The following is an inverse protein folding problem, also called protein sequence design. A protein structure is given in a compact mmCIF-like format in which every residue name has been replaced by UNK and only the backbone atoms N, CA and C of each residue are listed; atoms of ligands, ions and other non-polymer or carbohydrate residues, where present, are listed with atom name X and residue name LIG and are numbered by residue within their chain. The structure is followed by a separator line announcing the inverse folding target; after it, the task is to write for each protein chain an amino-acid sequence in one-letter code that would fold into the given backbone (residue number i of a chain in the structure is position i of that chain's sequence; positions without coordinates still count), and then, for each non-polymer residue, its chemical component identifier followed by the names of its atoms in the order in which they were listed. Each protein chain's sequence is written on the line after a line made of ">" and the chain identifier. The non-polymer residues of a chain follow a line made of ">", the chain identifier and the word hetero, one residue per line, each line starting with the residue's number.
data_IF_299188918829
#
_entry.id   IF_299188918829
#
_cell.length_a   1.000
_cell.length_b   1.000
_cell.length_c   1.000
_cell.angle_alpha   90.00
_cell.angle_beta   90.00
_cell.angle_gamma   90.00
#
_symmetry.space_group_name_H-M   'P 1'
#
loop_
_entity.id
_entity.type
_entity.pdbx_description
1 polymer ?
#
# COMPACT_ATOMS: atom_id res chain seq x y z
N UNK A 1 -1.87 28.18 23.60
CA UNK A 1 -2.54 27.86 22.57
C UNK A 1 -1.25 26.83 22.06
N UNK A 2 -1.75 25.21 22.14
CA UNK A 2 -0.95 24.28 21.46
C UNK A 2 -1.45 24.14 20.01
N UNK A 3 -0.81 24.32 18.94
CA UNK A 3 -0.64 24.21 17.80
C UNK A 3 -1.22 23.02 17.33
N UNK A 4 -2.44 23.48 17.00
CA UNK A 4 -3.32 22.14 16.34
C UNK A 4 -2.65 21.62 15.07
N UNK A 5 -1.32 21.57 14.96
CA UNK A 5 -1.02 21.29 13.45
C UNK A 5 0.53 19.95 13.76
N UNK A 6 0.23 19.13 12.73
CA UNK A 6 1.63 18.10 12.45
C UNK A 6 2.85 19.28 12.63
N UNK A 7 3.37 18.77 13.53
CA UNK A 7 4.81 19.34 13.01
C UNK A 7 5.64 19.13 11.58
N UNK A 8 6.26 19.77 11.27
CA UNK A 8 7.41 19.45 10.08
C UNK A 8 7.71 17.92 10.26
N UNK A 9 8.55 17.51 11.37
CA UNK A 9 9.38 16.42 10.96
C UNK A 9 7.99 15.54 11.29
N UNK A 10 7.08 15.59 11.58
CA UNK A 10 5.85 14.57 11.49
C UNK A 10 5.22 14.41 9.87
N UNK A 11 5.14 15.71 9.21
CA UNK A 11 4.87 15.26 8.23
C UNK A 11 6.17 14.77 6.92
N UNK A 12 7.00 15.18 7.30
CA UNK A 12 8.06 14.24 6.58
C UNK A 12 8.51 12.96 6.38
N UNK A 13 8.09 12.68 7.53
CA UNK A 13 7.91 10.85 7.98
C UNK A 13 6.42 11.03 7.26
N UNK A 14 5.53 11.47 7.10
CA UNK A 14 4.65 10.56 6.59
C UNK A 14 4.42 10.62 5.04
N UNK A 15 5.04 11.70 4.80
CA UNK A 15 5.26 12.27 3.17
C UNK A 15 6.42 10.75 2.46
N UNK A 16 7.48 10.92 3.27
CA UNK A 16 8.66 10.20 2.66
C UNK A 16 7.83 8.64 2.81
N UNK A 17 6.83 8.12 3.61
CA UNK A 17 6.13 6.63 3.53
C UNK A 17 5.03 6.57 2.67
N UNK A 18 4.63 7.99 2.15
CA UNK A 18 4.31 8.22 0.86
C UNK A 18 4.49 7.64 0.16
N UNK A 19 5.52 8.02 -0.45
CA UNK A 19 6.74 8.12 -1.63
C UNK A 19 7.23 6.88 -1.64
N UNK A 20 7.54 5.96 -0.77
CA UNK A 20 8.32 5.08 -0.74
C UNK A 20 6.90 3.51 -1.12
N UNK A 21 5.56 4.09 -1.62
CA UNK A 21 4.63 3.18 -2.04
C UNK A 21 4.94 2.45 -3.25
N UNK A 22 5.02 1.17 -3.85
CA UNK A 22 5.34 0.29 -4.84
C UNK A 22 5.11 1.44 -6.11
N UNK A 23 6.48 1.70 -6.90
CA UNK A 23 6.34 1.97 -8.12
C UNK A 23 5.39 1.26 -9.14
N UNK A 24 4.16 1.22 -9.49
CA UNK A 24 3.08 0.55 -10.83
C UNK A 24 3.51 0.85 -12.12
N UNK A 25 4.69 1.29 -12.45
CA UNK A 25 5.31 1.83 -13.50
C UNK A 25 4.58 3.20 -14.68
N UNK A 26 3.91 4.14 -13.54
CA UNK A 26 3.16 5.28 -13.96
C UNK A 26 3.76 6.56 -12.97
N UNK A 27 3.54 7.36 -13.20
CA UNK A 27 4.10 8.42 -12.45
C UNK A 27 3.35 8.62 -11.20
N UNK A 28 3.79 8.93 -10.21
CA UNK A 28 3.11 8.94 -8.86
C UNK A 28 1.67 10.11 -9.02
N UNK A 29 0.71 9.72 -9.10
CA UNK A 29 -0.38 10.42 -9.64
C UNK A 29 -1.33 11.26 -8.14
N UNK A 30 -0.58 11.74 -7.60
CA UNK A 30 -1.31 12.05 -6.27
C UNK A 30 -0.48 13.38 -5.44
N UNK A 31 -1.43 14.21 -5.24
CA UNK A 31 -1.24 15.70 -4.75
C UNK A 31 -1.49 15.24 -3.19
N UNK A 32 -0.84 15.24 -2.41
CA UNK A 32 -1.23 15.47 -0.90
C UNK A 32 -1.28 16.83 -0.30
N UNK A 33 -2.56 17.29 0.20
CA UNK A 33 -2.34 18.18 1.06
C UNK A 33 -3.05 18.21 2.88
N UNK A 34 -2.14 18.72 3.39
CA UNK A 34 -2.10 18.73 5.09
C UNK A 34 -2.84 19.91 5.82
N UNK A 35 -3.60 19.56 6.37
CA UNK A 35 -4.18 20.78 7.33
C UNK A 35 -4.20 20.24 8.53
N UNK A 36 -3.99 20.52 9.60
CA UNK A 36 -3.89 20.46 11.08
C UNK A 36 -3.59 18.85 10.97
N UNK A 37 -4.68 18.12 11.59
CA UNK A 37 -4.44 16.92 11.29
C UNK A 37 -5.37 15.79 10.58
N UNK A 38 -5.21 16.25 9.20
CA UNK A 38 -6.39 15.84 7.98
C UNK A 38 -5.50 16.22 6.88
N UNK A 39 -5.47 15.14 6.41
CA UNK A 39 -4.31 14.74 5.30
C UNK A 39 -5.07 13.99 3.97
N UNK A 40 -5.13 14.79 3.10
CA UNK A 40 -6.33 14.93 2.04
C UNK A 40 -5.02 14.44 0.74
N UNK A 41 -5.21 13.05 0.00
CA UNK A 41 -5.12 12.76 -0.99
C UNK A 41 -5.58 12.81 -2.15
N UNK A 42 -5.47 13.62 -3.26
CA UNK A 42 -6.30 13.94 -4.55
C UNK A 42 -5.73 13.49 -5.65
N UNK A 43 -6.46 12.66 -6.37
CA UNK A 43 -6.03 12.77 -7.56
C UNK A 43 -6.54 13.34 -9.23
N UNK A 44 -5.17 13.36 -9.93
CA UNK A 44 -5.92 14.17 -11.27
C UNK A 44 -6.77 13.58 -11.32
N UNK A 45 -7.71 13.87 -12.40
CA UNK A 45 -8.84 13.69 -12.70
C UNK A 45 -8.53 12.70 -13.86
N UNK A 46 -8.33 11.33 -13.49
CA UNK A 46 -8.43 10.28 -14.73
C UNK A 46 -9.52 9.46 -15.69
N UNK A 47 -9.58 10.14 -16.93
CA UNK A 47 -10.34 9.64 -18.15
C UNK A 47 -10.75 8.06 -17.00
N UNK A 48 -11.92 7.26 -17.80
CA UNK A 48 -12.40 6.45 -17.22
C UNK A 48 -11.20 5.16 -18.01
N UNK A 49 -10.15 4.81 -17.99
CA UNK A 49 -8.69 4.29 -18.60
C UNK A 49 -8.42 3.26 -17.23
N UNK A 50 -7.64 2.60 -18.01
CA UNK A 50 -6.61 0.80 -17.28
C UNK A 50 -5.51 1.51 -16.55
N UNK A 51 -4.91 3.04 -17.14
CA UNK A 51 -3.93 3.85 -16.14
C UNK A 51 -4.65 4.44 -14.75
N UNK A 52 -5.97 4.56 -14.70
CA UNK A 52 -6.44 5.76 -13.86
C UNK A 52 -7.04 4.53 -12.72
N UNK A 53 -6.96 3.19 -13.07
CA UNK A 53 -7.15 1.93 -12.45
C UNK A 53 -5.55 1.75 -11.47
N UNK A 54 -4.67 1.58 -12.60
CA UNK A 54 -3.41 1.64 -11.95
C UNK A 54 -2.82 2.89 -11.06
N UNK A 55 -3.43 4.09 -11.00
CA UNK A 55 -3.20 5.30 -10.62
C UNK A 55 -3.99 4.89 -9.05
N UNK A 56 -5.18 4.74 -9.07
CA UNK A 56 -5.89 4.65 -7.77
C UNK A 56 -5.07 3.30 -6.78
N UNK A 57 -4.87 2.22 -7.59
CA UNK A 57 -4.66 1.23 -6.66
C UNK A 57 -2.65 1.61 -6.36
N UNK A 58 -2.05 2.53 -6.84
CA UNK A 58 -0.73 2.58 -6.12
C UNK A 58 -1.26 3.68 -5.13
N UNK A 59 -2.48 4.77 -5.34
CA UNK A 59 -2.98 5.46 -4.66
C UNK A 59 -3.10 5.14 -3.12
N UNK A 60 -3.95 3.81 -3.42
CA UNK A 60 -4.38 3.03 -2.19
C UNK A 60 -3.37 2.57 -1.28
N UNK A 61 -2.37 1.99 -2.03
CA UNK A 61 -0.96 1.77 -1.41
C UNK A 61 -0.53 3.17 -0.93
N UNK A 62 0.14 3.79 -1.22
CA UNK A 62 0.00 5.35 -0.44
C UNK A 62 -0.42 5.67 0.61
N UNK A 63 -1.96 5.43 0.65
CA UNK A 63 -2.71 5.65 1.89
C UNK A 63 -2.12 5.02 3.23
N UNK A 64 -2.07 3.61 2.42
CA UNK A 64 -1.61 2.56 3.88
C UNK A 64 -0.54 3.12 4.10
N UNK A 65 0.46 3.29 3.47
CA UNK A 65 2.11 3.70 4.34
C UNK A 65 1.50 4.90 5.06
N UNK A 66 0.91 5.99 4.83
CA UNK A 66 0.48 6.90 5.19
C UNK A 66 -0.02 6.55 6.73
N UNK A 67 -1.15 5.56 7.02
CA UNK A 67 -1.59 5.06 8.27
C UNK A 67 -0.44 4.23 8.74
N UNK A 68 0.70 3.76 8.29
CA UNK A 68 1.85 2.64 8.77
C UNK A 68 2.83 3.91 9.28
N UNK A 69 2.85 4.99 8.96
CA UNK A 69 3.64 6.27 9.35
C UNK A 69 2.98 7.23 10.37
N UNK A 70 1.51 7.32 10.12
CA UNK A 70 1.13 7.50 11.46
C UNK A 70 0.45 6.47 12.57
N UNK A 71 0.81 5.66 12.71
CA UNK A 71 1.39 4.61 13.89
C UNK A 71 2.24 4.69 14.56
N UNK A 72 3.15 4.78 13.26
CA UNK A 72 4.92 5.18 14.11
C UNK A 72 4.79 6.20 15.13
N UNK A 73 4.12 7.29 14.92
CA UNK A 73 4.32 9.04 14.97
C UNK A 73 3.05 8.88 16.52
N UNK A 74 2.73 7.67 16.85
CA UNK A 74 1.95 7.33 18.00
C UNK A 74 0.37 8.45 17.60
N UNK A 75 -0.22 7.83 16.23
CA UNK A 75 -1.44 8.85 15.87
C UNK A 75 -2.12 7.53 15.24
N UNK A 76 -3.61 7.48 15.81
CA UNK A 76 -4.53 6.99 15.26
C UNK A 76 -4.99 7.42 13.82
N UNK A 77 -5.59 6.41 13.32
CA UNK A 77 -6.08 6.82 11.79
C UNK A 77 -7.35 6.57 11.22
N UNK A 78 -7.91 6.91 10.67
CA UNK A 78 -9.20 6.49 10.01
C UNK A 78 -9.22 7.12 8.59
N UNK A 79 -9.75 6.84 7.51
CA UNK A 79 -9.42 6.75 6.31
C UNK A 79 -11.07 6.68 5.79
N UNK A 80 -11.55 7.91 5.06
CA UNK A 80 -12.64 7.49 4.06
C UNK A 80 -12.25 7.64 2.60
N UNK A 81 -12.32 7.33 1.52
CA UNK A 81 -12.50 6.54 0.04
C UNK A 81 -12.88 7.65 -0.84
N UNK A 82 -13.09 8.79 -1.27
CA UNK A 82 -14.19 9.32 -2.32
C UNK A 82 -15.35 9.81 -0.80
N UNK A 83 -15.20 11.05 -0.38
CA UNK A 83 -15.67 10.45 1.15
C UNK A 83 -16.75 12.06 0.64
N UNK A 84 -16.78 12.89 -0.85
CA UNK A 84 -17.67 13.89 -1.39
C UNK A 84 -17.82 13.71 -2.72
N UNK A 85 -19.32 13.46 -3.48
CA UNK A 85 -19.60 13.19 -4.30
C UNK A 85 -19.11 14.44 -5.44
N UNK A 86 -18.88 15.85 -4.67
CA UNK A 86 -18.91 16.58 -5.74
C UNK A 86 -17.67 17.36 -5.77
N UNK A 87 -16.76 16.23 -4.91
CA UNK A 87 -15.26 16.58 -5.13
C UNK A 87 -14.53 15.41 -5.96
N UNK A 88 -14.79 15.00 -7.16
CA UNK A 88 -14.22 13.59 -7.53
C UNK A 88 -12.78 13.39 -7.15
N UNK A 89 -12.13 14.83 -7.29
CA UNK A 89 -10.67 14.75 -7.29
C UNK A 89 -10.16 14.04 -5.63
N UNK A 90 -11.04 14.43 -4.54
CA UNK A 90 -10.15 13.78 -3.63
C UNK A 90 -10.55 12.17 -3.29
N UNK A 91 -9.36 11.50 -3.20
CA UNK A 91 -9.61 10.29 -3.76
C UNK A 91 -9.57 9.64 -2.06
N UNK A 92 -8.91 10.35 -1.21
CA UNK A 92 -9.23 9.79 0.08
C UNK A 92 -8.50 10.76 1.37
N UNK A 93 -9.25 10.64 2.33
CA UNK A 93 -9.05 11.56 3.31
C UNK A 93 -8.59 10.95 4.64
N UNK A 94 -7.83 11.25 5.27
CA UNK A 94 -7.22 10.40 6.11
C UNK A 94 -7.24 11.61 7.66
N UNK A 95 -7.75 10.92 8.65
CA UNK A 95 -7.82 11.91 9.84
C UNK A 95 -7.02 10.89 10.80
N UNK A 96 -6.25 12.15 11.46
CA UNK A 96 -5.02 11.26 12.87
C UNK A 96 -5.15 12.06 13.70
N UNK A 97 -4.83 11.38 14.74
CA UNK A 97 -5.02 11.84 16.18
C UNK A 97 -3.87 11.23 16.75
N UNK A 98 -3.55 12.04 18.03
CA UNK A 98 -2.42 11.80 18.93
C UNK A 98 -3.43 10.35 19.69
N UNK A 99 -2.62 9.58 20.09
CA UNK A 99 -3.11 8.01 20.83
C UNK A 99 -1.94 7.44 21.86
N UNK A 100 -2.50 7.58 22.46
CA UNK A 100 -1.29 6.91 23.94
C UNK A 100 -1.30 5.22 23.66
N UNK A 101 -2.32 4.30 22.42
CA UNK A 101 -2.08 3.38 22.40
C UNK A 101 -1.93 3.36 20.80
N UNK A 102 -0.63 3.43 20.47
CA UNK A 102 -0.77 2.88 18.88
C UNK A 102 -0.78 1.40 18.37
N UNK A 103 -1.57 1.41 16.97
CA UNK A 103 -1.20 0.34 16.15
C UNK A 103 -0.41 -0.12 16.24
N UNK A 104 -0.09 -1.46 16.87
CA UNK A 104 1.36 -2.50 17.01
C UNK A 104 1.81 -2.41 15.59
N UNK A 105 0.80 -3.43 14.76
CA UNK A 105 0.81 -4.00 13.60
C UNK A 105 1.08 -2.99 12.98
N UNK A 106 0.49 -1.83 12.74
CA UNK A 106 0.89 -1.02 11.70
C UNK A 106 2.62 -0.24 11.77
N UNK A 107 2.44 0.20 13.14
CA UNK A 107 4.14 0.50 13.43
C UNK A 107 5.47 -0.59 12.82
N UNK A 108 4.85 -2.09 13.36
CA UNK A 108 6.37 -2.88 12.77
C UNK A 108 5.46 -3.21 10.87
N UNK A 109 4.16 -2.58 10.15
CA UNK A 109 4.61 -2.94 8.82
C UNK A 109 5.04 -0.78 8.86
N UNK A 110 5.14 -0.19 9.55
CA UNK A 110 6.58 1.32 8.98
C UNK A 110 7.71 0.44 9.25
N UNK A 111 8.21 -0.39 9.81
CA UNK A 111 9.72 -0.71 9.68
C UNK A 111 9.77 -1.17 8.44
N UNK A 112 9.00 -1.98 8.55
CA UNK A 112 8.97 -3.07 6.70
C UNK A 112 9.02 -2.16 5.46
N UNK A 113 8.62 -0.70 5.73
CA UNK A 113 8.70 0.27 4.66
C UNK A 113 10.38 0.65 4.36
N UNK A 114 10.61 0.70 5.37
CA UNK A 114 12.26 1.63 5.81
C UNK A 114 13.09 -0.15 5.04
N UNK A 115 12.85 -1.01 5.34
CA UNK A 115 13.63 -2.30 5.11
C UNK A 115 13.38 -2.98 4.01
N UNK A 116 12.60 -2.81 3.47
CA UNK A 116 12.34 -3.27 1.84
C UNK A 116 13.58 -3.27 1.14
N UNK A 117 14.13 -1.89 0.82
CA UNK A 117 15.57 -1.92 0.13
C UNK A 117 16.89 -2.76 0.75
N UNK A 118 16.75 -3.46 2.00
CA UNK A 118 17.78 -3.51 3.20
C UNK A 118 17.78 -5.73 2.58
N UNK A 119 17.22 -5.91 1.71
CA UNK A 119 16.54 -7.31 1.66
C UNK A 119 17.74 -8.10 2.03
N UNK A 120 17.14 -8.85 2.81
CA UNK A 120 17.72 -10.50 3.12
C UNK A 120 17.28 -11.40 1.87
N UNK A 121 18.03 -12.79 1.52
CA UNK A 121 17.90 -13.47 0.52
C UNK A 121 16.33 -14.33 0.78
N UNK A 122 15.57 -13.53 0.10
CA UNK A 122 14.28 -13.45 -0.02
C UNK A 122 13.38 -15.15 -0.45
N UNK A 123 12.69 -16.09 0.65
CA UNK A 123 12.30 -17.35 0.52
C UNK A 123 10.55 -17.18 0.08
N UNK A 124 10.38 -18.75 -1.01
CA UNK A 124 8.88 -18.83 -0.95
C UNK A 124 8.05 -18.74 0.27
N UNK A 125 6.77 -18.39 0.21
CA UNK A 125 6.32 -18.44 1.47
C UNK A 125 5.54 -19.63 1.84
N UNK A 126 5.44 -20.39 3.15
CA UNK A 126 5.33 -21.50 4.02
C UNK A 126 3.64 -21.68 3.87
N UNK A 127 2.61 -22.54 4.38
CA UNK A 127 1.52 -22.70 4.67
C UNK A 127 0.70 -21.28 5.66
N UNK A 128 2.03 -20.85 6.54
CA UNK A 128 1.71 -20.07 7.67
C UNK A 128 1.96 -18.80 7.39
N UNK A 129 2.82 -18.55 6.22
CA UNK A 129 3.14 -17.14 5.81
C UNK A 129 1.82 -17.36 4.84
N UNK A 130 0.93 -18.37 4.16
CA UNK A 130 0.22 -17.79 3.25
C UNK A 130 -1.13 -17.60 3.76
N UNK A 131 -1.19 -18.36 5.51
CA UNK A 131 -2.74 -17.53 5.94
C UNK A 131 -2.54 -16.03 6.79
N UNK A 132 -1.17 -16.12 7.14
CA UNK A 132 -1.31 -14.52 7.33
C UNK A 132 -1.24 -13.42 6.39
N UNK A 133 -0.68 -13.44 5.12
CA UNK A 133 -1.19 -13.09 3.84
C UNK A 133 -2.50 -12.79 3.59
N UNK A 134 -3.34 -13.87 3.48
CA UNK A 134 -4.71 -13.73 3.51
C UNK A 134 -5.20 -12.89 4.80
N UNK A 135 -5.08 -13.04 5.80
CA UNK A 135 -5.72 -12.27 6.77
C UNK A 135 -5.31 -10.97 7.03
N UNK A 136 -3.88 -10.79 5.93
CA UNK A 136 -3.54 -9.31 5.50
C UNK A 136 -4.58 -8.42 4.71
N UNK A 137 -5.01 -9.26 3.66
CA UNK A 137 -5.76 -8.80 2.87
C UNK A 137 -7.57 -8.36 3.86
N UNK A 138 -7.58 -9.80 4.67
CA UNK A 138 -9.07 -9.58 5.15
C UNK A 138 -9.08 -8.69 5.81
N UNK A 139 -8.29 -8.15 6.76
CA UNK A 139 -8.12 -6.82 7.26
C UNK A 139 -8.07 -5.86 6.56
N UNK A 140 -7.84 -5.67 5.74
CA UNK A 140 -8.65 -4.45 4.86
C UNK A 140 -9.25 -4.67 3.73
N UNK A 141 -10.77 -5.68 4.07
CA UNK A 141 -11.56 -5.88 3.77
C UNK A 141 -11.46 -6.40 1.74
N UNK A 142 -10.50 -6.88 1.80
CA UNK A 142 -9.92 -7.53 0.41
C UNK A 142 -9.52 -9.26 0.94
N UNK A 143 -9.48 -10.09 -0.61
CA UNK A 143 -8.91 -11.37 -0.34
C UNK A 143 -8.01 -11.04 -1.37
N UNK A 144 -7.01 -12.22 -0.74
CA UNK A 144 -6.23 -12.69 -1.85
C UNK A 144 -6.20 -14.29 -1.69
N UNK A 145 -6.05 -14.31 -3.39
CA UNK A 145 -6.51 -15.42 -4.00
C UNK A 145 -5.46 -15.91 -4.56
N UNK A 146 -4.93 -17.44 -4.01
CA UNK A 146 -3.85 -18.11 -4.49
C UNK A 146 -4.01 -18.72 -6.19
N UNK A 147 -3.42 -18.19 -7.18
CA UNK A 147 -3.67 -19.18 -8.26
C UNK A 147 -2.73 -20.81 -8.15
N UNK A 148 -3.02 -21.09 -9.28
CA UNK A 148 -2.85 -22.66 -8.91
C UNK A 148 -1.51 -22.99 -9.83
N UNK A 149 -0.94 -21.53 -10.06
CA UNK A 149 0.95 -21.32 -10.79
C UNK A 149 1.67 -20.28 -9.75
N UNK A 150 3.30 -21.52 -9.82
CA UNK A 150 3.99 -20.64 -9.16
C UNK A 150 3.72 -19.68 -8.16
N UNK A 151 3.44 -19.91 -6.82
CA UNK A 151 3.47 -18.72 -5.89
C UNK A 151 2.59 -17.32 -6.21
N UNK A 152 2.15 -17.50 -7.10
CA UNK A 152 0.98 -15.96 -7.45
C UNK A 152 -0.12 -15.82 -6.82
N UNK A 153 -0.25 -14.89 -6.29
CA UNK A 153 -1.81 -14.05 -5.83
C UNK A 153 -2.33 -13.71 -6.43
N UNK A 154 -3.31 -13.05 -5.99
CA UNK A 154 -4.38 -11.60 -6.51
C UNK A 154 -4.99 -11.24 -5.54
N UNK A 155 -4.81 -10.20 -5.28
CA UNK A 155 -5.87 -9.36 -4.33
C UNK A 155 -6.92 -8.60 -4.73
N UNK A 156 -8.31 -9.25 -4.37
CA UNK A 156 -9.75 -9.08 -4.78
C UNK A 156 -10.43 -8.45 -3.69
N UNK A 157 -11.12 -7.37 -4.63
CA UNK A 157 -11.83 -6.32 -3.84
C UNK A 157 -13.61 -6.90 -4.38
N UNK A 158 -14.54 -6.29 -3.44
CA UNK A 158 -15.79 -6.93 -3.54
C UNK A 158 -16.49 -6.08 -4.82
N UNK A 159 -15.83 -5.00 -4.99
CA UNK A 159 -17.01 -3.67 -6.18
C UNK A 159 -15.79 -3.86 -7.22
N UNK A 160 -15.60 -2.93 -8.53
CA UNK A 160 -14.70 -2.35 -9.15
C UNK A 160 -14.70 -1.13 -9.64
N UNK A 161 -15.40 0.04 -8.44
CA UNK A 161 -15.41 1.08 -8.62
C UNK A 161 -14.28 1.98 -8.16
N UNK A 162 -14.24 3.08 -8.50
CA UNK A 162 -12.77 3.75 -8.34
C UNK A 162 -12.53 3.52 -6.36
N UNK A 163 -12.96 3.43 -5.74
CA UNK A 163 -12.81 3.18 -3.95
C UNK A 163 -13.17 1.60 -4.05
N UNK A 164 -13.20 0.74 -4.60
CA UNK A 164 -12.57 -0.35 -4.44
C UNK A 164 -11.42 -0.46 -5.02
N UNK A 165 -10.82 0.27 -5.94
CA UNK A 165 -9.78 0.02 -6.72
C UNK A 165 -8.58 0.68 -5.85
N UNK A 166 -8.96 1.86 -4.76
CA UNK A 166 -8.34 2.09 -3.87
C UNK A 166 -7.96 1.25 -2.90
N UNK A 167 -9.36 0.77 -2.66
CA UNK A 167 -9.30 -0.20 -1.17
C UNK A 167 -8.29 -1.70 -1.81
N UNK A 168 -8.15 -1.92 -2.86
CA UNK A 168 -7.11 -2.85 -3.55
C UNK A 168 -5.94 -2.45 -3.28
N UNK A 169 -5.48 -1.17 -3.55
CA UNK A 169 -4.38 -0.75 -3.16
C UNK A 169 -3.53 -0.84 -1.92
N UNK A 170 -4.55 -0.42 -1.05
CA UNK A 170 -4.30 -0.39 0.70
C UNK A 170 -4.15 -1.71 0.93
N UNK A 171 -4.91 -2.59 0.78
CA UNK A 171 -4.91 -4.57 0.97
C UNK A 171 -3.58 -4.76 0.25
N UNK A 172 -3.43 -4.52 -1.17
CA UNK A 172 -2.05 -4.84 -1.72
C UNK A 172 -0.91 -4.63 -0.53
N UNK A 173 -0.85 -3.30 -0.34
CA UNK A 173 0.69 -2.89 0.32
C UNK A 173 0.75 -3.38 1.60
N UNK A 174 -0.41 -3.84 2.68
CA UNK A 174 -0.78 -4.86 3.51
C UNK A 174 -0.16 -5.65 3.29
N UNK A 175 -0.21 -6.26 2.48
CA UNK A 175 -0.18 -8.04 1.78
C UNK A 175 1.20 -7.74 1.65
N UNK A 176 2.06 -6.96 0.75
CA UNK A 176 3.73 -6.89 0.58
C UNK A 176 4.25 -6.22 1.48
N UNK A 177 4.17 -5.70 2.89
CA UNK A 177 4.66 -5.60 4.13
C UNK A 177 4.53 -6.68 4.83
N UNK A 178 3.54 -6.89 4.85
CA UNK A 178 3.51 -8.59 5.88
C UNK A 178 4.15 -9.59 5.66
N UNK A 179 4.39 -9.81 4.03
CA UNK A 179 5.15 -10.43 3.62
C UNK A 179 6.74 -9.94 3.27
N UNK A 180 7.21 -8.78 3.63
CA UNK A 180 8.23 -8.06 3.63
C UNK A 180 9.20 -8.17 5.05
N UNK A 181 7.86 -8.10 5.78
CA UNK A 181 8.31 -8.28 7.22
C UNK A 181 8.51 -10.03 8.02
N UNK A 182 8.05 -10.80 6.85
CA UNK A 182 8.84 -11.94 7.25
C UNK A 182 9.40 -12.61 6.60
N UNK A 183 10.17 -11.67 5.72
CA UNK A 183 11.66 -12.61 5.14
C UNK A 183 10.80 -13.40 3.55
N UNK A 184 9.71 -13.16 3.69
CA UNK A 184 8.48 -13.28 2.18
C UNK A 184 9.13 -12.16 1.40
N UNK A 185 9.34 -12.73 -0.11
CA UNK A 185 9.58 -12.27 -1.28
C UNK A 185 8.40 -12.13 -1.48
N UNK A 186 7.97 -10.57 -1.91
CA UNK A 186 6.96 -10.72 -2.79
C UNK A 186 6.87 -9.28 -3.96
N UNK A 187 7.40 -9.78 -5.10
CA UNK A 187 7.10 -8.61 -6.23
C UNK A 187 5.65 -8.28 -6.81
N UNK A 188 5.24 -7.23 -6.60
CA UNK A 188 3.91 -6.97 -7.41
C UNK A 188 4.18 -6.55 -8.92
N UNK A 189 3.96 -8.08 -9.43
CA UNK A 189 3.99 -8.02 -10.97
C UNK A 189 3.23 -7.12 -11.72
N UNK A 190 1.93 -6.46 -11.57
CA UNK A 190 1.08 -5.72 -12.30
C UNK A 190 0.04 -4.99 -10.82
N UNK A 191 -0.52 -3.92 -11.22
CA UNK A 191 -1.43 -3.34 -10.01
C UNK A 191 -1.96 -4.13 -9.26
N UNK A 192 -2.45 -5.23 -9.35
CA UNK A 192 -3.70 -6.42 -8.24
C UNK A 192 -2.65 -7.58 -8.18
N UNK A 193 -1.48 -7.94 -8.87
CA UNK A 193 -1.04 -8.97 -8.85
C UNK A 193 0.31 -9.63 -8.37
N UNK A 194 0.45 -10.36 -7.25
CA UNK A 194 1.30 -10.52 -6.53
C UNK A 194 2.48 -11.69 -6.74
N UNK A 195 3.63 -11.50 -7.21
CA UNK A 195 4.65 -13.22 -7.30
C UNK A 195 5.48 -12.99 -6.11
N UNK A 196 5.54 -14.27 -5.53
CA UNK A 196 6.06 -14.44 -4.97
C UNK A 196 6.96 -15.68 -5.01
N UNK A 197 8.69 -15.49 -4.65
CA UNK A 197 9.75 -16.64 -4.66
C UNK A 197 10.49 -16.64 -5.47
N UNK A 198 11.75 -17.24 -5.87
CA UNK A 198 12.84 -16.78 -6.70
C UNK A 198 12.48 -16.28 -7.98
N UNK A 199 13.52 -15.22 -8.96
CA UNK A 199 14.19 -14.93 -9.55
C UNK A 199 14.08 -16.08 -11.07
N UNK A 200 12.84 -15.96 -11.75
CA UNK A 200 13.12 -16.64 -13.02
C UNK A 200 14.42 -16.01 -13.89
N UNK A 201 15.27 -16.29 -13.56
CA UNK A 201 16.82 -16.10 -14.52
C UNK A 201 15.89 -16.32 -16.02
N UNK A 202 15.91 -14.76 -16.63
CA UNK A 202 15.98 -14.80 -18.31
C UNK A 202 16.87 -15.88 -18.31
N UNK A 203 16.32 -17.08 -19.32
CA UNK A 203 17.43 -18.01 -20.04
C UNK A 203 18.05 -16.95 -20.92
N UNK A 204 19.25 -16.48 -21.07
CA UNK A 204 19.48 -15.62 -22.39
C UNK A 204 19.56 -16.88 -23.58
N UNK A 205 18.79 -16.64 -24.39
CA UNK A 205 18.73 -17.46 -25.81
C UNK A 205 20.06 -17.25 -26.41
N UNK A 206 21.05 -18.02 -25.47
CA UNK A 206 22.06 -18.13 -26.28
C UNK A 206 22.17 -18.19 -27.87
N UNK A 207 22.69 -17.66 -28.72
CA UNK A 207 23.07 -17.24 -30.31
C UNK A 207 23.58 -18.88 -30.23
N UNK A 208 23.52 -20.22 -31.07
CA UNK A 208 23.64 -21.19 -31.61
C UNK A 208 23.17 -21.63 -32.77
N UNK A 209 23.20 -21.19 -33.88
CA UNK A 209 24.27 -21.73 -34.48
C UNK A 209 24.34 -20.88 -35.95
#
# INVERSE_FOLDING_TARGET
>A
MLTDQLTPTALGVLLHAAEAAPGLHVPRPWRVEVNGHLIDVYLDEATADAVARIQRVATGAAVFNLRCAAASLSFDSWVSLYPYPHEPGLAARIVVEPTGLPDLELQELYAAILSRHLARPPRPPDQQDRRMLERAAAIEDANLTWLPVDSLAVVVTHGAEPADQLQAGIALQRVLLTATSRDVRADCLNHTLIRFGERTERTGRGRSS
#
